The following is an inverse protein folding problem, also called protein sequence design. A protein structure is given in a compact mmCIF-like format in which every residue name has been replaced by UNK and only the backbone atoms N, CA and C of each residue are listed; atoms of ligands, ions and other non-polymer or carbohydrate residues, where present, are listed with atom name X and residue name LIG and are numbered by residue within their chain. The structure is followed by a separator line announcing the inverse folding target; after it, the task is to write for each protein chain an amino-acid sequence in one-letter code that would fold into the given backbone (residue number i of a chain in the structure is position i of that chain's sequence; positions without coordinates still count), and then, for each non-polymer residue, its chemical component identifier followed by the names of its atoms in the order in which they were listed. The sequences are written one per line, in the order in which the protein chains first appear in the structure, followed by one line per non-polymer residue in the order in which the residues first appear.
data_IF_708960433018
#
_entry.id   IF_708960433018
#
_cell.length_a   1.000
_cell.length_b   1.000
_cell.length_c   1.000
_cell.angle_alpha   90.00
_cell.angle_beta   90.00
_cell.angle_gamma   90.00
#
_symmetry.space_group_name_H-M   'P 1'
#
loop_
_entity.id
_entity.type
_entity.pdbx_description
1 polymer ?
#
# COMPACT_ATOMS: atom_id res chain seq x y z
N UNK A 1 -16.33 -3.97 -5.44
CA UNK A 1 -15.63 -4.71 -6.70
C UNK A 1 -14.51 -5.46 -5.72
N UNK A 2 -13.70 -4.97 -5.43
CA UNK A 2 -12.59 -5.47 -4.93
C UNK A 2 -12.70 -7.02 -3.92
N UNK A 3 -13.93 -7.00 -3.14
CA UNK A 3 -14.45 -7.70 -2.21
C UNK A 3 -14.86 -8.88 -3.41
N UNK A 4 -15.54 -9.02 -4.90
CA UNK A 4 -16.03 -9.86 -5.75
C UNK A 4 -14.87 -10.14 -6.24
N UNK A 5 -14.05 -9.56 -6.69
CA UNK A 5 -12.34 -9.46 -7.35
C UNK A 5 -11.79 -11.05 -6.35
N UNK A 6 -11.78 -10.47 -4.93
CA UNK A 6 -11.37 -11.10 -3.87
C UNK A 6 -11.69 -12.67 -4.10
N UNK A 7 -13.12 -12.48 -4.31
CA UNK A 7 -13.94 -13.81 -3.78
C UNK A 7 -13.64 -15.05 -4.97
N UNK A 8 -13.60 -13.98 -6.20
CA UNK A 8 -13.53 -14.85 -7.58
C UNK A 8 -11.73 -15.30 -7.08
N UNK A 9 -10.95 -14.66 -6.50
CA UNK A 9 -9.37 -15.15 -6.94
C UNK A 9 -9.58 -16.38 -5.81
N UNK A 10 -10.45 -16.07 -4.88
CA UNK A 10 -10.21 -17.54 -4.32
C UNK A 10 -11.02 -18.59 -4.06
N UNK A 11 -12.20 -18.50 -5.25
CA UNK A 11 -13.08 -19.73 -5.63
C UNK A 11 -12.15 -19.67 -7.36
N UNK A 12 -12.11 -19.53 -7.90
CA UNK A 12 -11.98 -19.73 -9.38
C UNK A 12 -10.64 -19.90 -9.45
N UNK A 13 -9.29 -19.24 -8.91
CA UNK A 13 -7.79 -19.63 -9.35
C UNK A 13 -7.53 -20.32 -8.74
N UNK A 14 -6.12 -20.78 -9.22
CA UNK A 14 -5.43 -21.72 -8.78
C UNK A 14 -3.71 -20.24 -8.39
N UNK A 15 -4.32 -19.36 -8.68
CA UNK A 15 -2.91 -18.09 -8.73
C UNK A 15 -2.43 -18.15 -6.70
N UNK A 16 -1.27 -17.84 -6.59
CA UNK A 16 -1.03 -17.31 -5.10
C UNK A 16 -1.22 -16.31 -4.86
N UNK A 17 -1.17 -14.93 -5.75
CA UNK A 17 -1.16 -13.60 -5.13
C UNK A 17 -2.70 -13.30 -6.11
N UNK A 18 -3.49 -12.24 -5.12
CA UNK A 18 -3.81 -11.34 -5.85
C UNK A 18 -3.30 -9.56 -6.36
N UNK A 19 -3.09 -9.29 -7.59
CA UNK A 19 -2.68 -7.78 -7.72
C UNK A 19 -3.77 -7.23 -7.74
N UNK A 20 -3.85 -5.96 -6.77
CA UNK A 20 -4.68 -4.78 -7.32
C UNK A 20 -4.12 -3.35 -8.39
N UNK A 21 -4.50 -3.45 -9.26
CA UNK A 21 -3.71 -1.86 -9.63
C UNK A 21 -4.91 -1.08 -10.29
N UNK A 22 -5.01 -0.12 -9.65
CA UNK A 22 -5.70 1.39 -10.16
C UNK A 22 -5.76 1.57 -11.80
N UNK A 23 -6.66 1.97 -12.33
CA UNK A 23 -6.47 2.04 -13.68
C UNK A 23 -5.32 3.85 -14.17
N UNK A 24 -5.28 4.07 -12.93
CA UNK A 24 -4.74 5.95 -13.18
C UNK A 24 -3.28 5.74 -12.84
N UNK A 25 -2.55 4.48 -12.66
CA UNK A 25 -1.35 4.07 -12.03
C UNK A 25 -0.54 3.75 -13.50
N UNK A 26 0.97 4.69 -13.46
CA UNK A 26 1.54 3.82 -14.15
C UNK A 26 3.31 4.03 -13.11
N UNK A 27 3.47 2.56 -13.84
CA UNK A 27 4.74 2.16 -13.03
C UNK A 27 5.58 1.32 -14.11
N UNK A 28 7.02 0.73 -13.52
CA UNK A 28 7.84 -0.39 -14.29
C UNK A 28 7.62 -1.69 -14.03
N UNK A 29 7.04 -2.57 -15.05
CA UNK A 29 6.38 -4.16 -14.93
C UNK A 29 7.56 -5.01 -13.81
N UNK A 30 8.83 -4.21 -13.90
CA UNK A 30 9.85 -5.14 -13.06
C UNK A 30 9.38 -4.99 -11.58
N UNK A 31 8.50 -4.03 -11.06
CA UNK A 31 8.42 -3.46 -9.69
C UNK A 31 7.46 -4.83 -9.26
N UNK A 32 6.15 -5.26 -10.41
CA UNK A 32 6.00 -6.50 -9.25
C UNK A 32 6.70 -7.98 -9.66
N UNK A 33 7.60 -8.14 -10.29
CA UNK A 33 8.47 -8.85 -10.21
C UNK A 33 9.18 -8.70 -8.80
N UNK A 34 9.71 -7.45 -8.44
CA UNK A 34 10.40 -7.28 -7.00
C UNK A 34 9.52 -7.66 -5.79
N UNK A 35 8.14 -7.38 -6.08
CA UNK A 35 6.97 -7.04 -4.99
C UNK A 35 7.03 -8.91 -4.79
N UNK A 36 7.01 -9.54 -5.74
CA UNK A 36 7.00 -11.23 -5.55
C UNK A 36 8.40 -11.43 -5.38
N UNK A 37 9.37 -11.15 -5.40
CA UNK A 37 10.48 -11.44 -5.26
C UNK A 37 11.12 -11.46 -3.48
N UNK A 38 10.51 -9.71 -2.76
CA UNK A 38 10.12 -9.96 -1.83
C UNK A 38 9.71 -10.92 -0.78
N UNK A 39 8.61 -11.56 -1.29
CA UNK A 39 8.41 -12.72 -0.37
C UNK A 39 7.15 -12.50 0.28
N UNK A 40 6.77 -10.93 0.75
CA UNK A 40 5.82 -10.57 2.13
C UNK A 40 4.60 -10.89 1.50
N UNK A 41 3.39 -11.32 2.45
CA UNK A 41 1.91 -11.49 2.15
C UNK A 41 1.69 -10.39 1.70
N UNK A 42 1.56 -9.41 2.06
CA UNK A 42 0.87 -8.06 1.46
C UNK A 42 2.06 -7.00 1.19
N UNK A 43 2.18 -6.82 0.05
CA UNK A 43 2.73 -5.67 -0.53
C UNK A 43 2.38 -4.89 -1.57
N UNK A 44 2.50 -3.28 -1.09
CA UNK A 44 2.17 -2.59 -1.94
C UNK A 44 3.37 -1.49 -2.70
N UNK A 45 2.97 -0.15 -2.94
CA UNK A 45 3.80 0.90 -3.32
C UNK A 45 3.24 2.16 -2.47
N UNK A 46 4.36 2.87 -1.88
CA UNK A 46 4.27 4.19 -2.09
C UNK A 46 3.90 5.00 -2.85
N UNK A 47 2.91 5.70 -3.12
CA UNK A 47 2.74 6.56 -4.64
C UNK A 47 2.04 7.25 -4.63
N UNK A 48 2.43 8.60 -5.06
CA UNK A 48 1.35 10.36 -5.49
C UNK A 48 -0.06 10.15 -5.20
N UNK A 49 -0.31 11.18 -4.38
CA UNK A 49 -1.85 11.46 -3.92
C UNK A 49 -2.03 12.36 -5.46
N UNK A 50 -3.29 12.52 -5.55
CA UNK A 50 -3.33 13.64 -6.81
C UNK A 50 -3.56 15.07 -6.13
N UNK A 51 -2.48 15.91 -5.81
CA UNK A 51 -2.04 17.07 -4.86
C UNK A 51 -0.83 17.40 -5.42
N UNK A 52 -0.26 18.67 -4.44
CA UNK A 52 0.81 19.22 -4.74
C UNK A 52 1.13 20.09 -3.46
N UNK A 53 2.00 19.76 -2.76
CA UNK A 53 2.74 20.82 -1.63
C UNK A 53 2.92 22.05 -2.21
N UNK A 54 2.64 23.37 -2.98
CA UNK A 54 2.79 24.43 -3.47
C UNK A 54 4.19 24.88 -2.49
N UNK A 55 4.04 24.95 -1.05
CA UNK A 55 4.99 25.56 -0.28
C UNK A 55 6.14 24.76 0.04
N UNK A 56 5.94 23.67 0.64
CA UNK A 56 7.50 22.20 -0.14
C UNK A 56 7.59 22.74 -1.68
N UNK A 57 7.42 23.06 -2.84
CA UNK A 57 7.79 22.90 -4.10
C UNK A 57 9.07 24.56 -3.87
N UNK A 58 8.30 25.79 -3.54
CA UNK A 58 8.81 26.98 -2.87
C UNK A 58 10.21 26.91 -2.66
N UNK A 59 10.20 26.12 -1.71
CA UNK A 59 11.42 25.99 -0.44
C UNK A 59 12.07 25.17 -0.89
N UNK A 60 11.98 24.02 -2.10
CA UNK A 60 12.91 23.38 -2.53
C UNK A 60 13.50 24.07 -3.69
N UNK A 61 12.71 24.64 -4.34
CA UNK A 61 13.25 25.89 -5.67
C UNK A 61 14.13 26.94 -5.07
N UNK A 62 14.05 27.23 -4.00
CA UNK A 62 14.72 28.13 -3.36
C UNK A 62 16.59 27.88 -2.83
N UNK A 63 16.58 26.06 -2.76
CA UNK A 63 17.91 25.57 -2.49
C UNK A 63 18.58 25.01 -3.69
N UNK A 64 17.41 24.83 -4.46
CA UNK A 64 18.15 24.29 -6.14
C UNK A 64 17.16 24.43 -7.69
N UNK A 65 17.65 25.07 -8.58
CA UNK A 65 17.13 25.37 -9.41
C UNK A 65 16.42 24.63 -10.64
N UNK A 66 16.44 22.92 -10.03
CA UNK A 66 16.05 21.75 -10.37
C UNK A 66 14.75 21.61 -10.07
N UNK A 67 13.83 21.70 -11.20
CA UNK A 67 12.60 22.08 -11.60
C UNK A 67 11.80 20.85 -10.92
N UNK A 68 12.13 19.74 -11.73
CA UNK A 68 12.49 18.04 -11.71
C UNK A 68 12.30 17.85 -10.21
N UNK A 69 13.27 17.89 -9.38
CA UNK A 69 13.89 17.78 -8.37
C UNK A 69 12.81 18.47 -7.40
N UNK A 70 12.23 19.92 -7.51
CA UNK A 70 11.24 20.62 -6.47
C UNK A 70 9.96 20.07 -6.56
N UNK A 71 9.22 19.67 -7.86
CA UNK A 71 8.12 18.55 -8.35
C UNK A 71 8.18 17.31 -7.70
N UNK A 72 9.20 16.47 -7.33
CA UNK A 72 8.93 14.87 -6.68
C UNK A 72 9.34 15.25 -5.44
N UNK A 73 9.37 16.80 -4.64
CA UNK A 73 9.83 17.08 -3.28
C UNK A 73 7.77 17.34 -2.98
N UNK A 74 7.40 17.85 -3.65
CA UNK A 74 6.58 18.94 -4.20
C UNK A 74 5.07 17.80 -3.82
N UNK A 75 5.20 16.46 -4.48
CA UNK A 75 4.23 15.70 -4.79
C UNK A 75 3.79 15.10 -3.53
N UNK A 76 2.57 14.93 -2.83
CA UNK A 76 2.15 14.41 -1.77
C UNK A 76 1.56 12.95 -2.29
N UNK A 77 1.79 12.15 -0.90
CA UNK A 77 1.64 10.80 -0.79
C UNK A 77 0.79 10.49 -0.26
N UNK A 78 -0.19 8.91 -0.88
CA UNK A 78 -1.15 8.03 -0.21
C UNK A 78 -0.15 7.74 0.83
N UNK A 79 -0.82 7.49 2.19
CA UNK A 79 -0.11 7.17 3.12
C UNK A 79 1.26 7.89 3.76
N UNK A 80 1.36 8.69 3.29
CA UNK A 80 2.37 9.11 4.37
C UNK A 80 2.59 9.32 5.68
N UNK A 81 3.66 9.48 6.05
CA UNK A 81 3.70 9.84 7.50
C UNK A 81 3.36 9.11 8.52
N UNK A 82 2.80 8.88 9.59
CA UNK A 82 2.16 8.34 10.34
C UNK A 82 1.99 6.78 9.92
N UNK A 83 1.49 6.40 8.57
CA UNK A 83 1.80 5.29 8.52
C UNK A 83 2.96 4.41 8.00
N UNK A 84 4.22 4.91 8.44
CA UNK A 84 5.51 4.35 8.24
C UNK A 84 5.82 4.03 9.14
N UNK A 85 6.60 2.55 9.77
CA UNK A 85 6.84 2.12 10.55
C UNK A 85 8.02 2.14 10.97
N UNK A 86 8.55 3.40 11.91
CA UNK A 86 9.88 3.77 12.25
C UNK A 86 10.06 3.38 13.81
N UNK A 87 11.37 3.19 14.43
CA UNK A 87 11.77 2.84 15.67
C UNK A 87 12.34 4.27 15.94
N UNK A 88 12.50 4.41 17.71
CA UNK A 88 12.92 5.52 18.24
C UNK A 88 14.51 4.74 18.30
N UNK A 89 15.44 5.38 17.64
CA UNK A 89 16.94 5.48 17.71
C UNK A 89 17.40 6.00 19.56
N UNK A 90 18.34 5.21 19.44
CA UNK A 90 19.21 5.98 20.75
C UNK A 90 19.51 6.84 20.86
N UNK A 91 19.37 8.62 20.41
CA UNK A 91 19.28 9.40 20.23
C UNK A 91 18.19 10.47 20.24
N UNK A 92 17.04 9.80 20.12
CA UNK A 92 15.59 9.94 20.13
C UNK A 92 14.94 10.21 18.47
N UNK A 93 15.87 10.11 17.81
CA UNK A 93 15.69 9.97 16.42
C UNK A 93 14.08 8.95 15.79
N UNK A 94 13.86 9.05 15.02
CA UNK A 94 12.65 7.80 14.24
C UNK A 94 13.89 7.45 13.05
N UNK A 95 13.93 5.47 13.67
CA UNK A 95 14.83 4.92 12.27
C UNK A 95 13.84 4.62 11.41
N UNK A 96 13.98 4.69 10.13
CA UNK A 96 13.07 3.76 9.15
C UNK A 96 14.05 3.09 8.84
N UNK A 97 13.55 1.99 8.47
CA UNK A 97 14.09 0.50 8.05
C UNK A 97 13.65 0.57 6.36
N UNK A 98 14.55 0.56 5.83
CA UNK A 98 14.44 0.22 4.22
C UNK A 98 15.10 -0.72 3.49
N UNK A 99 13.86 -2.23 4.07
CA UNK A 99 15.00 -4.19 3.42
C UNK A 99 14.43 -3.68 1.89
N UNK A 100 15.76 -3.52 1.12
CA UNK A 100 16.10 -3.90 -0.50
C UNK A 100 14.68 -3.15 -1.07
N UNK A 101 14.64 -1.80 -0.62
CA UNK A 101 13.51 -0.71 -0.84
C UNK A 101 11.93 -0.88 -0.79
N UNK A 102 12.19 -1.56 0.50
CA UNK A 102 10.24 -1.61 1.13
C UNK A 102 10.84 -1.22 2.66
N UNK A 103 9.54 -0.70 2.73
CA UNK A 103 9.39 -0.18 4.25
C UNK A 103 7.94 -0.91 4.47
N UNK A 104 8.33 -1.07 6.35
CA UNK A 104 6.98 -1.84 6.99
C UNK A 104 5.81 -0.19 7.29
N UNK A 105 4.88 -0.54 6.99
CA UNK A 105 3.82 0.56 6.83
C UNK A 105 2.44 -0.66 7.98
N UNK A 106 1.32 0.19 8.35
CA UNK A 106 0.59 -0.11 9.14
C UNK A 106 -0.85 0.11 8.04
N UNK A 107 -0.81 0.63 6.90
CA UNK A 107 -1.66 1.10 5.83
C UNK A 107 -1.09 1.01 4.71
N UNK A 108 -2.06 0.35 3.77
CA UNK A 108 -1.01 0.86 2.23
C UNK A 108 -2.33 0.75 0.78
N UNK A 109 -1.88 1.68 0.32
CA UNK A 109 -3.41 2.25 -0.85
C UNK A 109 -3.18 0.84 -1.68
N UNK A 110 -4.66 0.61 -2.47
CA UNK A 110 -4.71 -0.47 -3.45
C UNK A 110 -4.87 0.28 -4.61
N UNK A 111 -3.99 0.90 -4.85
CA UNK A 111 -3.33 1.41 -6.12
C UNK A 111 -2.77 0.84 -6.70
N UNK A 112 -1.18 0.04 -6.12
CA UNK A 112 -0.82 -1.02 -6.33
C UNK A 112 -0.65 -1.82 -5.40
N UNK A 113 -1.33 -2.94 -5.02
CA UNK A 113 -1.35 -4.05 -3.86
C UNK A 113 -1.77 -5.32 -4.38
N UNK A 114 -0.33 -5.91 -4.00
CA UNK A 114 -0.30 -7.57 -4.31
C UNK A 114 -0.42 -8.30 -2.43
N UNK A 115 -1.54 -9.14 -2.74
CA UNK A 115 -1.64 -9.74 -1.67
C UNK A 115 -1.71 -11.57 -1.93
N UNK A 116 -1.02 -11.95 -1.02
CA UNK A 116 -1.01 -13.39 -0.99
C UNK A 116 -1.93 -14.32 -0.87
N UNK A 117 -2.65 -15.31 -1.03
CA UNK A 117 -3.73 -16.25 -0.95
C UNK A 117 -4.04 -16.42 0.42
N UNK A 118 -2.71 -16.82 0.91
CA UNK A 118 -2.70 -16.92 2.36
C UNK A 118 -3.51 -15.79 3.09
N UNK A 119 -3.75 -14.53 3.17
CA UNK A 119 -3.80 -13.37 3.78
C UNK A 119 -5.51 -13.47 3.46
N UNK A 120 -6.20 -13.81 2.30
CA UNK A 120 -7.35 -14.10 2.61
C UNK A 120 -8.10 -14.97 3.35
N UNK A 121 -7.27 -16.33 3.26
CA UNK A 121 -7.61 -17.66 3.88
C UNK A 121 -7.51 -17.53 5.53
N UNK A 122 -6.28 -16.41 6.09
CA UNK A 122 -6.55 -16.35 7.11
C UNK A 122 -7.29 -14.93 7.71
N UNK A 123 -7.69 -14.39 7.26
CA UNK A 123 -8.62 -13.45 7.27
C UNK A 123 -9.95 -14.04 7.91
N UNK A 124 -10.10 -14.96 6.47
CA UNK A 124 -11.45 -15.95 6.78
C UNK A 124 -11.59 -16.84 8.01
N UNK A 125 -10.60 -17.25 8.56
CA UNK A 125 -9.97 -18.03 10.09
C UNK A 125 -10.27 -17.12 10.61
N UNK A 126 -9.68 -16.46 11.35
CA UNK A 126 -9.70 -15.12 12.33
C UNK A 126 -10.69 -14.53 12.28
N UNK A 127 -11.14 -14.17 11.09
CA UNK A 127 -12.44 -13.47 11.43
C UNK A 127 -13.94 -14.16 10.46
N UNK A 128 -14.33 -14.90 10.29
CA UNK A 128 -15.28 -15.56 10.19
C UNK A 128 -16.56 -14.58 10.05
N UNK A 129 -16.79 -13.64 10.47
CA UNK A 129 -18.27 -13.23 10.16
C UNK A 129 -17.70 -11.98 8.90
N UNK A 130 -16.53 -11.84 8.16
CA UNK A 130 -15.94 -11.58 7.22
C UNK A 130 -15.99 -12.25 5.41
N UNK A 131 -16.90 -13.13 6.36
CA UNK A 131 -17.29 -14.40 5.04
C UNK A 131 -18.43 -15.05 4.93
N UNK A 132 -19.31 -14.93 3.69
CA UNK A 132 -20.37 -14.94 3.31
C UNK A 132 -20.69 -16.37 2.52
N UNK A 133 -20.58 -18.13 3.16
CA UNK A 133 -20.93 -19.03 2.31
C UNK A 133 -21.64 -18.86 1.28
N UNK A 134 -23.10 -18.28 1.00
CA UNK A 134 -24.14 -17.83 0.14
C UNK A 134 -24.75 -16.88 0.34
N UNK A 135 -23.63 -15.86 -0.82
CA UNK A 135 -23.34 -14.15 -0.96
C UNK A 135 -25.15 -14.39 -1.79
N UNK A 136 -25.86 -12.93 -1.47
CA UNK A 136 -27.30 -12.55 -2.26
C UNK A 136 -27.16 -12.76 -3.65
N UNK A 137 -28.26 -13.29 -4.48
CA UNK A 137 -28.19 -12.88 -5.81
C UNK A 137 -27.95 -11.18 -6.76
N UNK A 138 -27.80 -10.42 -5.79
CA UNK A 138 -27.30 -8.78 -6.73
C UNK A 138 -25.64 -9.00 -6.58
N UNK A 139 -25.21 -9.78 -5.83
CA UNK A 139 -23.74 -9.83 -5.63
C UNK A 139 -23.53 -10.90 -7.30
N UNK A 140 -24.37 -12.20 -7.34
CA UNK A 140 -23.67 -13.04 -8.27
C UNK A 140 -23.58 -12.15 -9.68
N UNK A 141 -24.91 -11.35 -9.57
CA UNK A 141 -25.11 -10.32 -10.82
C UNK A 141 -23.64 -9.32 -11.33
N UNK A 142 -23.16 -9.43 -9.55
CA UNK A 142 -21.40 -8.55 -10.46
C UNK A 142 -20.60 -9.63 -11.07
N UNK A 143 -20.75 -10.87 -11.28
CA UNK A 143 -19.81 -11.33 -11.28
C UNK A 143 -19.33 -12.55 -10.73
N UNK A 144 -20.04 -13.18 -9.59
CA UNK A 144 -19.60 -14.11 -8.35
C UNK A 144 -20.29 -15.33 -8.87
N UNK A 145 -19.47 -16.53 -9.25
CA UNK A 145 -19.79 -17.84 -9.97
C UNK A 145 -20.97 -18.64 -9.13
N UNK A 146 -21.48 -19.40 -9.53
CA UNK A 146 -22.43 -20.19 -8.74
C UNK A 146 -21.74 -20.86 -7.89
N UNK A 147 -22.22 -21.30 -6.36
CA UNK A 147 -21.56 -21.75 -5.20
C UNK A 147 -20.14 -20.77 -4.52
N UNK A 148 -19.43 -19.68 -5.07
CA UNK A 148 -18.90 -18.96 -4.83
C UNK A 148 -19.21 -18.34 -3.05
N UNK A 149 -18.74 -18.49 -2.42
CA UNK A 149 -18.47 -17.42 -1.51
C UNK A 149 -18.52 -15.86 -1.01
N UNK A 150 -18.87 -15.39 -0.41
CA UNK A 150 -17.90 -13.76 -0.45
C UNK A 150 -17.52 -13.46 0.89
N UNK A 151 -16.35 -12.72 0.46
CA UNK A 151 -15.26 -12.35 1.80
C UNK A 151 -15.35 -10.39 1.54
N UNK A 152 -15.60 -9.70 2.40
CA UNK A 152 -15.64 -8.76 3.00
C UNK A 152 -14.47 -7.92 3.35
N UNK A 153 -13.31 -8.44 2.89
CA UNK A 153 -12.24 -7.44 3.98
C UNK A 153 -11.86 -6.04 3.52
N UNK A 154 -12.79 -5.87 2.70
CA UNK A 154 -12.60 -4.25 2.03
C UNK A 154 -13.99 -3.56 2.03
N UNK A 155 -14.83 -4.07 2.96
CA UNK A 155 -15.94 -3.19 3.21
C UNK A 155 -15.62 -2.20 4.50
N UNK A 156 -16.05 -1.15 3.81
CA UNK A 156 -15.33 0.12 4.73
C UNK A 156 -16.38 0.24 5.96
N UNK A 157 -15.52 0.42 7.18
CA UNK A 157 -16.70 1.12 8.36
C UNK A 157 -16.83 2.72 8.86
N UNK A 158 -17.44 2.89 9.60
CA UNK A 158 -17.89 3.99 9.88
C UNK A 158 -16.53 4.08 11.51
N UNK A 159 -15.97 5.40 10.77
CA UNK A 159 -15.01 5.83 11.94
C UNK A 159 -15.43 6.08 13.01
N UNK A 160 -14.76 6.37 14.20
CA UNK A 160 -15.59 6.54 16.08
C UNK A 160 -16.40 8.27 15.15
N UNK A 161 -15.41 9.12 14.40
CA UNK A 161 -16.20 10.93 14.31
C UNK A 161 -17.29 10.61 13.12
N UNK A 162 -17.81 9.25 12.23
CA UNK A 162 -18.86 9.80 11.53
C UNK A 162 -17.90 9.70 10.11
N UNK A 163 -16.80 9.61 10.07
CA UNK A 163 -15.65 9.35 8.70
C UNK A 163 -16.26 8.18 8.13
N UNK A 164 -16.30 7.70 6.80
CA UNK A 164 -15.93 6.60 6.47
C UNK A 164 -14.80 5.97 6.22
N UNK A 165 -14.15 5.00 6.96
CA UNK A 165 -12.80 4.60 6.31
C UNK A 165 -12.89 3.70 5.02
N UNK A 166 -11.76 4.32 4.00
CA UNK A 166 -11.65 3.55 2.91
C UNK A 166 -11.25 2.03 2.97
N UNK A 167 -11.78 1.92 1.66
CA UNK A 167 -11.77 0.51 1.33
C UNK A 167 -10.31 -0.22 2.22
N UNK A 168 -9.44 0.27 1.39
CA UNK A 168 -7.80 0.34 1.77
C UNK A 168 -7.47 0.14 3.60
N UNK A 169 -8.14 1.14 3.83
CA UNK A 169 -7.93 1.27 5.29
C UNK A 169 -8.50 0.01 6.17
N UNK A 170 -9.55 -0.26 5.30
CA UNK A 170 -10.32 -0.87 6.03
C UNK A 170 -9.89 -2.56 6.05
N UNK A 171 -9.51 -3.24 4.96
CA UNK A 171 -8.70 -4.09 4.89
C UNK A 171 -6.90 -4.23 5.52
N UNK A 172 -6.54 -3.20 5.47
CA UNK A 172 -5.24 -2.84 6.45
C UNK A 172 -5.24 -2.88 7.80
N UNK A 173 -6.40 -2.42 8.21
CA UNK A 173 -6.41 -2.57 10.27
C UNK A 173 -7.46 -4.12 10.38
N UNK A 174 -7.83 -4.58 9.14
CA UNK A 174 -7.74 -6.22 9.62
C UNK A 174 -7.17 -6.81 9.20
N UNK A 175 -5.78 -6.87 8.41
CA UNK A 175 -4.83 -7.55 8.50
C UNK A 175 -3.84 -7.36 9.77
N UNK A 176 -3.62 -6.28 9.84
CA UNK A 176 -3.08 -5.72 10.66
C UNK A 176 -3.18 -6.35 12.43
N UNK A 177 -4.66 -5.35 12.80
CA UNK A 177 -4.80 -5.52 13.29
C UNK A 177 -5.61 -6.38 13.93
N UNK A 178 -6.91 -7.35 13.01
CA UNK A 178 -7.18 -8.51 13.68
C UNK A 178 -6.57 -9.50 13.23
N UNK A 179 -5.67 -9.68 12.38
CA UNK A 179 -4.72 -10.59 11.80
C UNK A 179 -3.13 -10.64 12.71
N UNK A 180 -2.71 -9.50 13.11
CA UNK A 180 -1.88 -9.35 13.65
C UNK A 180 -0.56 -9.51 11.92
N UNK A 181 -0.81 -9.12 11.11
CA UNK A 181 0.06 -9.27 10.25
C UNK A 181 0.57 -8.01 9.83
N UNK A 182 1.59 -7.82 8.50
CA UNK A 182 2.49 -7.19 8.31
C UNK A 182 2.25 -6.50 6.76
N UNK A 183 2.30 -5.34 6.66
CA UNK A 183 2.05 -4.68 5.59
C UNK A 183 3.67 -3.83 4.69
N UNK A 184 4.37 -4.38 3.93
CA UNK A 184 5.22 -3.20 3.33
C UNK A 184 5.21 -2.71 2.09
N UNK A 185 5.47 -1.51 1.88
CA UNK A 185 5.33 -0.66 0.39
C UNK A 185 6.75 -0.19 -0.05
N UNK A 186 6.81 -0.67 -1.26
CA UNK A 186 7.70 -0.23 -2.17
C UNK A 186 8.10 1.44 -1.78
N UNK A 187 9.29 2.31 -1.86
CA UNK A 187 9.71 3.48 -1.92
C UNK A 187 10.48 3.86 -2.89
N UNK A 188 11.48 2.88 -3.57
CA UNK A 188 12.66 3.41 -4.06
C UNK A 188 12.30 3.26 -5.94
N UNK A 189 11.01 2.80 -6.10
CA UNK A 189 10.85 3.18 -7.53
C UNK A 189 9.61 4.12 -8.22
N UNK A 190 10.39 4.48 -9.28
CA UNK A 190 9.10 5.87 -9.86
C UNK A 190 7.87 5.04 -9.96
N UNK A 191 6.55 6.02 -9.65
CA UNK A 191 5.61 5.48 -9.64
C UNK A 191 4.79 6.93 -10.34
N UNK A 192 4.07 6.64 -11.40
CA UNK A 192 2.90 8.13 -11.52
C UNK A 192 1.89 7.57 -11.69
N UNK A 193 0.94 9.10 -10.78
CA UNK A 193 -0.26 9.37 -11.08
C UNK A 193 -1.09 9.51 -11.83
N UNK A 194 -1.81 9.13 -13.22
CA UNK A 194 -2.41 9.56 -13.61
C UNK A 194 -3.73 10.83 -13.54
N UNK A 195 -3.47 11.83 -13.73
CA UNK A 195 -4.81 12.65 -13.70
C UNK A 195 -4.92 13.97 -14.56
N UNK A 196 -5.86 14.89 -13.59
CA UNK A 196 -5.64 16.32 -14.74
C UNK A 196 -4.11 16.35 -15.17
N UNK A 197 -3.04 16.47 -14.63
CA UNK A 197 -1.77 16.28 -14.58
C UNK A 197 -0.90 14.53 -14.16
N UNK A 198 0.46 14.67 -14.84
CA UNK A 198 0.80 13.23 -14.36
C UNK A 198 1.54 13.89 -12.76
N UNK A 199 1.08 13.09 -11.87
CA UNK A 199 2.04 12.82 -10.65
C UNK A 199 2.96 11.92 -10.40
N UNK A 200 4.48 12.40 -10.65
CA UNK A 200 5.30 11.48 -10.69
C UNK A 200 6.22 11.62 -9.46
N UNK A 201 6.01 10.56 -8.97
CA UNK A 201 6.58 10.10 -7.63
C UNK A 201 7.60 9.10 -7.47
N UNK A 202 9.07 9.71 -6.59
CA UNK A 202 9.66 8.65 -5.75
C UNK A 202 10.16 8.51 -4.57
N UNK A 203 9.28 8.06 -3.89
CA UNK A 203 8.77 8.14 -2.31
C UNK A 203 9.97 8.70 -1.36
N UNK A 204 11.11 7.24 -1.85
CA UNK A 204 12.60 7.69 -0.96
C UNK A 204 13.56 9.00 -1.22
N UNK A 205 12.94 10.03 -2.40
CA UNK A 205 13.28 11.22 -2.52
C UNK A 205 12.97 12.11 -1.86
N UNK A 206 11.91 11.53 -1.62
CA UNK A 206 10.82 12.71 -0.72
C UNK A 206 10.85 12.49 0.59
N UNK A 207 11.00 11.26 1.05
CA UNK A 207 11.54 10.55 2.79
C UNK A 207 12.56 11.69 2.98
N UNK A 208 13.68 11.05 1.62
CA UNK A 208 15.19 11.62 2.21
C UNK A 208 15.12 13.42 2.16
N UNK A 209 14.23 14.05 1.97
CA UNK A 209 14.31 15.35 1.70
C UNK A 209 13.57 16.16 2.64
N UNK A 210 12.76 15.12 3.16
CA UNK A 210 12.11 15.61 4.49
C UNK A 210 12.34 14.76 6.20
N UNK A 211 13.91 13.97 5.83
CA UNK A 211 14.49 13.58 6.55
C UNK A 211 14.77 14.46 7.65
N UNK A 212 13.73 15.25 8.78
CA UNK A 212 14.52 16.20 9.77
C UNK A 212 15.15 15.12 10.61
N UNK A 213 14.23 14.62 11.63
CA UNK A 213 14.75 14.11 12.97
C UNK A 213 14.34 11.89 12.39
N UNK A 214 14.39 12.05 11.04
CA UNK A 214 13.87 10.68 10.89
C UNK A 214 15.39 10.41 9.78
N UNK A 215 15.74 9.02 10.23
CA UNK A 215 16.85 8.58 9.73
C UNK A 215 16.47 7.48 8.70
N UNK A 216 16.92 7.23 7.31
CA UNK A 216 16.64 6.44 6.57
C UNK A 216 17.84 5.11 6.77
N UNK A 217 17.54 3.91 7.23
CA UNK A 217 18.69 2.84 7.48
C UNK A 217 17.88 1.81 6.18
N UNK A 218 19.29 2.19 5.57
CA UNK A 218 19.12 0.35 4.32
C UNK A 218 19.37 -0.23 4.61
N UNK A 219 18.48 -1.95 4.26
CA UNK A 219 19.10 -2.93 4.77
C UNK A 219 19.08 -4.15 3.59
N UNK A 220 20.19 -5.04 3.09
CA UNK A 220 19.69 -5.83 2.52
C UNK A 220 19.07 -6.98 2.99
N UNK A 221 18.41 -7.99 2.66
CA UNK A 221 17.71 -8.99 2.99
C UNK A 221 19.33 -9.95 3.17
N UNK A 222 20.45 -10.25 2.02
CA UNK A 222 21.29 -11.08 2.11
C UNK A 222 22.59 -11.02 3.10
N UNK A 223 21.94 -9.58 3.88
CA UNK A 223 23.17 -9.47 4.89
C UNK A 223 22.32 -9.86 6.28
N UNK A 224 21.12 -10.23 6.09
CA UNK A 224 20.74 -10.62 7.57
C UNK A 224 20.10 -11.78 8.34
N UNK A 225 20.49 -13.06 7.11
CA UNK A 225 21.22 -13.92 7.39
C UNK A 225 22.64 -14.70 7.29
N UNK A 226 23.43 -13.78 7.76
CA UNK A 226 24.93 -13.81 8.30
C UNK A 226 25.11 -13.93 9.82
#
# INVERSE_FOLDING_TARGET
ARNVLASLFLAESDATHLLFVDPDMSFSPELVAKMLAFGKPVVGAIYPDKGADFEAFRTAMQRSTNTLQGQLQSVRYVYDGDAIVGRKGKDGKTEIEVVDGFVRVTRAGTGLLLIAREVFETIRAKMPEMWIPDPKEWLRKMGLGEGCGYIQCFDMVPGEDGSHTGSDIAFSDRWVKGCGGEIWSCVDEAIIRIGAQNYVGHYLTHLQATAGDTRVIRISSSQAEA
#
